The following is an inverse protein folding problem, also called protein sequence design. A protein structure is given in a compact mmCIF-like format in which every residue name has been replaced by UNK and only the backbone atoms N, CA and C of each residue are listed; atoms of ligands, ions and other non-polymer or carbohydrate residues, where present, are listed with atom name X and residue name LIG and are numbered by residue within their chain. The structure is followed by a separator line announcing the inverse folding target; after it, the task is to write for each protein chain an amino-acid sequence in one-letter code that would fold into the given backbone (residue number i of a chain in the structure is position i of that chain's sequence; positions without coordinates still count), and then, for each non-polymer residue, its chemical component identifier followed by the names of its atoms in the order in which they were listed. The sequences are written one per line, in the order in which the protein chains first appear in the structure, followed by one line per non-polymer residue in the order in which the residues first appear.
data_IF_111169382329
#
_entry.id   IF_111169382329
#
_cell.length_a   1.000
_cell.length_b   1.000
_cell.length_c   1.000
_cell.angle_alpha   90.00
_cell.angle_beta   90.00
_cell.angle_gamma   90.00
#
_symmetry.space_group_name_H-M   'P 1'
#
loop_
_entity.id
_entity.type
_entity.pdbx_description
1 polymer ?
#
# COMPACT_ATOMS: atom_id res chain seq x y z
N UNK A 1 16.14 -2.14 23.31
CA UNK A 1 15.78 -1.27 24.21
C UNK A 1 15.69 -1.16 25.32
N UNK A 2 17.16 0.18 25.72
CA UNK A 2 17.52 0.25 27.00
C UNK A 2 16.52 1.31 27.61
N UNK A 3 15.84 1.02 28.89
CA UNK A 3 15.50 1.86 29.51
C UNK A 3 15.31 1.51 30.86
N UNK A 4 15.07 2.10 32.13
CA UNK A 4 14.50 1.94 33.02
C UNK A 4 13.31 2.15 33.72
N UNK A 5 12.16 1.63 33.83
CA UNK A 5 10.75 1.90 33.66
C UNK A 5 10.81 2.31 35.36
N UNK A 6 10.15 3.11 35.56
CA UNK A 6 9.19 2.85 37.25
C UNK A 6 7.99 2.91 37.39
N UNK A 7 7.92 1.87 38.09
CA UNK A 7 6.78 1.50 38.66
C UNK A 7 6.19 1.68 39.87
N UNK A 8 4.97 1.89 40.33
CA UNK A 8 4.46 2.05 41.31
C UNK A 8 3.68 0.90 41.59
N UNK A 9 4.38 0.02 43.65
CA UNK A 9 3.89 -0.95 43.68
C UNK A 9 2.82 -0.97 44.42
N UNK A 10 1.67 -0.05 44.31
CA UNK A 10 0.65 -0.13 44.54
C UNK A 10 0.30 0.07 46.39
N UNK A 11 1.62 0.50 47.35
CA UNK A 11 1.66 0.63 48.09
C UNK A 11 2.51 1.86 48.72
N UNK A 12 2.78 2.77 47.97
CA UNK A 12 3.12 3.91 47.90
C UNK A 12 4.80 4.13 48.05
N UNK A 13 5.18 2.99 47.15
CA UNK A 13 6.80 2.64 46.97
C UNK A 13 6.67 2.41 45.64
N UNK A 14 7.50 2.61 44.84
CA UNK A 14 8.31 2.55 43.72
C UNK A 14 9.66 1.98 43.50
N UNK A 15 9.68 1.01 42.38
CA UNK A 15 10.50 0.08 41.88
C UNK A 15 10.87 -0.10 40.66
N UNK A 16 12.47 0.00 40.31
CA UNK A 16 12.57 0.25 38.86
C UNK A 16 12.86 -1.11 38.19
N UNK A 17 12.28 -1.28 36.95
CA UNK A 17 12.76 -2.65 36.22
C UNK A 17 13.22 -2.48 35.08
N UNK A 18 14.60 -2.79 34.75
CA UNK A 18 15.52 -2.56 33.68
C UNK A 18 14.59 -2.38 32.67
N UNK A 19 14.32 -2.07 31.88
CA UNK A 19 13.44 -2.07 30.21
C UNK A 19 14.80 -2.24 29.21
N UNK A 20 15.58 -3.53 29.56
CA UNK A 20 16.91 -3.53 28.67
C UNK A 20 16.98 -5.25 28.39
N UNK A 21 16.15 -5.76 28.05
CA UNK A 21 16.34 -7.25 27.83
C UNK A 21 16.83 -7.23 26.79
N UNK A 22 18.06 -8.15 26.08
CA UNK A 22 18.21 -8.34 24.75
C UNK A 22 17.14 -9.17 24.17
N UNK A 23 16.88 -8.82 22.99
CA UNK A 23 15.42 -9.41 22.12
C UNK A 23 16.08 -10.49 21.09
N UNK A 24 15.71 -11.26 21.24
CA UNK A 24 15.78 -12.28 19.45
C UNK A 24 14.30 -12.30 18.88
N UNK A 25 14.08 -11.86 18.01
CA UNK A 25 13.08 -12.14 16.88
C UNK A 25 13.18 -13.82 16.75
N UNK A 26 11.93 -14.07 17.05
CA UNK A 26 11.69 -16.19 16.61
C UNK A 26 11.06 -15.81 15.25
N UNK A 27 10.26 -15.09 15.68
CA UNK A 27 8.87 -15.64 14.07
C UNK A 27 8.16 -13.84 13.95
N UNK A 28 8.13 -13.64 12.32
CA UNK A 28 7.38 -12.67 12.22
C UNK A 28 6.13 -13.08 10.72
N UNK A 29 4.88 -12.84 11.06
CA UNK A 29 3.60 -13.34 9.81
C UNK A 29 3.30 -12.50 9.95
N UNK A 30 3.38 -11.78 8.58
CA UNK A 30 2.10 -11.22 7.98
C UNK A 30 0.87 -11.83 6.86
N UNK A 31 -0.37 -11.61 7.11
CA UNK A 31 -1.33 -12.00 5.71
C UNK A 31 -2.17 -10.67 5.84
N UNK A 32 -2.67 -10.40 4.25
CA UNK A 32 -3.04 -9.29 3.77
C UNK A 32 -3.99 -9.96 2.85
N UNK A 33 -5.39 -9.68 3.15
CA UNK A 33 -6.50 -10.33 2.21
C UNK A 33 -7.53 -9.10 1.84
N UNK A 34 -8.12 -9.13 0.61
CA UNK A 34 -9.05 -8.13 0.12
C UNK A 34 -8.21 -7.68 -0.74
N UNK A 35 -9.00 -6.31 -0.85
CA UNK A 35 -8.48 -5.37 -2.20
C UNK A 35 -9.71 -4.24 -2.20
N UNK A 36 -9.70 -3.69 -3.82
CA UNK A 36 -10.51 -2.41 -4.39
C UNK A 36 -10.89 -3.03 -5.29
N UNK A 37 -12.19 -3.21 -5.03
CA UNK A 37 -13.03 -3.00 -6.01
C UNK A 37 -13.33 -1.89 -7.01
N UNK A 38 -13.46 -1.74 -8.41
CA UNK A 38 -14.12 -0.63 -9.04
C UNK A 38 -14.81 -0.63 -10.33
N UNK A 39 -16.61 -0.18 -9.67
CA UNK A 39 -17.27 -0.30 -11.13
C UNK A 39 -17.47 0.90 -11.73
N UNK A 40 -16.74 0.93 -13.08
CA UNK A 40 -16.55 2.13 -14.01
C UNK A 40 -18.16 1.94 -14.73
N UNK A 41 -18.52 3.57 -14.78
CA UNK A 41 -19.91 3.77 -16.21
C UNK A 41 -19.20 4.53 -16.52
N UNK A 42 -19.44 4.26 -18.06
CA UNK A 42 -18.99 5.32 -19.33
C UNK A 42 -19.79 5.89 -20.29
N UNK A 43 -19.57 6.76 -20.82
CA UNK A 43 -20.32 7.78 -22.10
C UNK A 43 -18.77 8.11 -23.09
N UNK A 44 -18.94 7.59 -24.07
CA UNK A 44 -18.11 7.88 -25.03
C UNK A 44 -18.87 8.83 -26.17
N UNK A 45 -18.25 9.99 -26.60
CA UNK A 45 -18.58 10.69 -27.64
C UNK A 45 -17.19 10.70 -28.63
N UNK A 46 -17.93 10.27 -30.23
CA UNK A 46 -17.00 10.69 -31.07
C UNK A 46 -17.75 11.58 -31.89
N UNK A 47 -16.58 12.72 -32.23
CA UNK A 47 -16.56 14.39 -33.35
C UNK A 47 -15.82 14.01 -34.43
N UNK A 48 -16.87 13.44 -35.51
CA UNK A 48 -16.37 13.58 -37.12
C UNK A 48 -15.18 12.86 -36.98
N UNK A 49 -14.66 11.77 -36.49
CA UNK A 49 -13.66 10.69 -36.25
C UNK A 49 -12.61 11.78 -35.78
N UNK A 50 -12.24 12.40 -35.53
CA UNK A 50 -11.18 13.47 -35.11
C UNK A 50 -11.34 13.86 -33.88
N UNK A 51 -11.83 13.72 -33.13
CA UNK A 51 -12.90 14.35 -31.93
C UNK A 51 -13.17 13.18 -30.29
N UNK A 52 -12.97 12.72 -29.56
CA UNK A 52 -13.54 11.70 -28.99
C UNK A 52 -12.88 11.76 -27.48
N UNK A 53 -14.54 11.94 -26.82
CA UNK A 53 -14.84 12.68 -25.59
C UNK A 53 -15.25 11.74 -24.76
N UNK A 54 -14.02 11.34 -23.41
CA UNK A 54 -15.15 9.87 -22.62
C UNK A 54 -15.55 10.88 -21.19
N UNK A 55 -16.34 10.38 -20.64
CA UNK A 55 -16.91 10.63 -19.01
C UNK A 55 -16.87 9.12 -18.48
N UNK A 56 -16.49 8.98 -17.26
CA UNK A 56 -16.41 8.10 -16.49
C UNK A 56 -16.43 8.09 -15.02
N UNK A 57 -17.81 8.00 -14.30
CA UNK A 57 -18.22 7.37 -13.23
C UNK A 57 -17.61 6.35 -12.58
N UNK A 58 -16.48 6.19 -11.36
CA UNK A 58 -16.09 5.27 -10.97
C UNK A 58 -16.90 5.11 -9.23
N UNK A 59 -17.41 3.93 -9.39
CA UNK A 59 -17.56 4.02 -8.08
C UNK A 59 -16.63 2.36 -7.47
N UNK A 60 -16.05 3.03 -6.04
CA UNK A 60 -15.15 1.79 -5.87
C UNK A 60 -16.02 1.32 -4.27
N UNK A 61 -15.58 -0.04 -4.04
CA UNK A 61 -15.77 -0.83 -3.03
C UNK A 61 -14.49 -1.68 -2.51
N UNK A 62 -14.07 -0.92 -0.97
CA UNK A 62 -13.19 -1.59 -0.58
C UNK A 62 -13.51 -2.31 0.68
N UNK A 63 -12.58 -4.07 0.55
CA UNK A 63 -12.47 -4.36 2.01
C UNK A 63 -11.34 -5.15 2.09
N UNK A 64 -10.34 -4.66 3.14
CA UNK A 64 -8.95 -5.23 3.17
C UNK A 64 -8.93 -5.91 4.53
N UNK A 65 -8.24 -6.61 4.86
CA UNK A 65 -7.86 -7.26 6.32
C UNK A 65 -6.35 -7.39 6.10
N UNK A 66 -5.67 -6.85 6.89
CA UNK A 66 -4.09 -7.19 7.50
C UNK A 66 -4.22 -7.76 8.99
N UNK A 67 -3.38 -9.00 9.31
CA UNK A 67 -3.07 -9.48 9.97
C UNK A 67 -1.61 -9.77 10.35
N UNK A 68 -0.83 -9.57 11.53
CA UNK A 68 0.13 -10.13 11.87
C UNK A 68 0.43 -10.26 13.18
N UNK A 69 1.48 -11.16 13.62
CA UNK A 69 2.03 -12.28 14.92
C UNK A 69 3.37 -11.90 14.76
N UNK A 70 3.92 -11.40 15.71
CA UNK A 70 5.26 -11.29 15.93
C UNK A 70 5.52 -12.37 17.43
N UNK A 71 7.10 -12.83 17.59
CA UNK A 71 6.93 -12.90 19.01
C UNK A 71 8.81 -13.18 18.82
N UNK A 72 9.04 -12.99 20.19
CA UNK A 72 10.67 -12.57 20.63
C UNK A 72 10.64 -12.99 21.98
N UNK A 73 11.64 -14.05 22.12
CA UNK A 73 12.52 -14.14 23.06
C UNK A 73 13.69 -12.95 23.28
N UNK A 74 13.49 -12.92 24.84
CA UNK A 74 14.06 -12.51 25.98
C UNK A 74 14.64 -12.19 27.27
N UNK A 75 16.09 -11.73 26.52
CA UNK A 75 17.05 -12.27 28.39
C UNK A 75 17.79 -11.41 28.64
N UNK A 76 18.53 -11.41 29.51
CA UNK A 76 19.57 -10.43 29.88
C UNK A 76 20.57 -11.37 31.18
N UNK A 77 20.77 -12.70 30.63
CA UNK A 77 21.73 -13.47 31.59
C UNK A 77 20.96 -13.73 32.43
N UNK A 78 20.60 -13.25 33.81
CA UNK A 78 19.69 -14.24 34.85
C UNK A 78 17.73 -14.41 34.74
N UNK A 79 17.81 -13.24 33.52
CA UNK A 79 16.46 -13.43 33.52
C UNK A 79 15.99 -13.78 31.83
N UNK A 80 14.65 -14.74 31.79
CA UNK A 80 14.55 -15.12 30.58
C UNK A 80 13.06 -15.07 30.61
N UNK A 81 12.58 -14.59 29.20
CA UNK A 81 11.25 -14.70 28.72
C UNK A 81 10.83 -14.59 27.07
N UNK A 82 9.37 -14.32 26.89
CA UNK A 82 8.80 -14.15 25.55
C UNK A 82 7.67 -12.91 25.83
N UNK A 83 7.32 -12.57 24.74
CA UNK A 83 5.89 -11.74 24.04
C UNK A 83 5.60 -12.99 22.87
N UNK A 84 4.74 -12.70 22.61
CA UNK A 84 4.11 -13.04 21.03
C UNK A 84 2.80 -11.24 21.00
N UNK A 85 3.27 -10.75 20.11
CA UNK A 85 1.97 -9.90 19.46
C UNK A 85 1.17 -10.23 18.69
N UNK A 86 -0.12 -10.11 18.38
CA UNK A 86 -0.86 -10.17 17.38
C UNK A 86 -1.88 -8.70 17.12
N UNK A 87 -1.96 -8.61 16.26
CA UNK A 87 -2.63 -7.33 15.63
C UNK A 87 -3.74 -7.88 14.14
N UNK A 88 -4.58 -7.31 14.21
CA UNK A 88 -5.25 -7.08 13.63
C UNK A 88 -6.10 -5.65 12.87
N UNK A 89 -6.24 -5.42 11.86
CA UNK A 89 -6.34 -4.09 11.50
C UNK A 89 -7.29 -4.76 9.76
N UNK A 90 -8.53 -4.12 9.68
CA UNK A 90 -9.63 -3.92 8.71
C UNK A 90 -10.01 -2.68 7.71
N UNK A 91 -10.05 -2.31 6.86
CA UNK A 91 -10.66 -1.11 6.56
C UNK A 91 -11.61 -1.50 5.19
N UNK A 92 -12.45 -1.19 5.52
CA UNK A 92 -13.85 -1.25 4.89
C UNK A 92 -14.52 -0.10 3.95
N UNK A 93 -15.23 0.20 3.10
CA UNK A 93 -15.84 1.40 2.71
C UNK A 93 -16.61 1.23 1.45
N UNK A 94 -16.55 2.88 0.97
CA UNK A 94 -16.76 3.45 -0.31
C UNK A 94 -16.62 4.29 -0.91
N UNK A 95 -16.04 4.36 -2.51
CA UNK A 95 -15.32 5.97 -2.72
C UNK A 95 -16.20 6.05 -4.09
N UNK A 96 -16.14 7.00 -4.17
CA UNK A 96 -16.61 7.69 -6.14
C UNK A 96 -15.40 8.59 -6.26
N UNK A 97 -15.68 8.88 -7.75
CA UNK A 97 -14.51 9.56 -8.49
C UNK A 97 -14.89 10.12 -10.19
N UNK A 98 -14.65 10.41 -10.60
CA UNK A 98 -14.79 11.32 -12.02
C UNK A 98 -13.77 11.21 -12.81
N UNK A 99 -14.06 10.56 -14.21
CA UNK A 99 -12.43 11.00 -14.85
C UNK A 99 -13.29 11.30 -16.36
N UNK A 100 -12.41 12.35 -16.61
CA UNK A 100 -12.55 12.83 -17.79
C UNK A 100 -11.39 12.59 -18.88
N UNK A 101 -11.55 12.39 -20.06
CA UNK A 101 -10.72 11.58 -21.46
C UNK A 101 -10.61 12.54 -22.47
N UNK A 102 -9.97 13.23 -23.16
CA UNK A 102 -9.82 13.20 -24.76
C UNK A 102 -8.75 12.94 -25.71
N UNK A 103 -9.56 12.58 -26.75
CA UNK A 103 -8.18 11.76 -27.65
C UNK A 103 -8.21 13.09 -29.06
N UNK A 104 -7.79 13.25 -29.87
CA UNK A 104 -7.72 14.12 -30.83
C UNK A 104 -6.53 13.77 -31.71
N UNK A 105 -7.21 13.59 -32.87
CA UNK A 105 -6.86 13.71 -34.18
C UNK A 105 -6.30 14.35 -34.96
N UNK A 106 -5.09 15.30 -35.02
CA UNK A 106 -5.05 16.59 -35.32
C UNK A 106 -4.87 16.58 -37.30
N UNK A 107 -4.41 15.88 -37.49
CA UNK A 107 -4.10 15.38 -38.86
C UNK A 107 -5.25 14.30 -39.63
N UNK A 108 -6.37 14.62 -40.32
CA UNK A 108 -6.72 13.86 -40.84
C UNK A 108 -5.70 12.69 -41.21
N UNK A 109 -5.30 12.67 -42.33
CA UNK A 109 -4.54 11.88 -43.58
C UNK A 109 -3.53 10.95 -42.11
N UNK A 110 -3.58 11.31 -41.07
CA UNK A 110 -2.28 10.65 -40.27
C UNK A 110 -2.97 9.87 -39.26
N UNK A 111 -2.95 8.47 -39.18
CA UNK A 111 -3.69 8.00 -37.64
C UNK A 111 -2.65 8.25 -36.79
N UNK A 112 -1.96 9.42 -36.16
CA UNK A 112 -1.63 9.67 -34.79
C UNK A 112 -2.67 10.38 -34.74
N UNK A 113 -2.45 10.30 -33.05
CA UNK A 113 -3.40 10.70 -32.04
C UNK A 113 -2.67 11.07 -30.79
N UNK A 114 -3.35 12.21 -29.87
CA UNK A 114 -2.87 12.00 -28.63
C UNK A 114 -3.84 12.24 -27.84
N UNK A 115 -3.65 12.26 -26.79
CA UNK A 115 -4.66 12.37 -25.51
C UNK A 115 -4.76 12.50 -24.26
N UNK A 116 -5.52 13.89 -23.43
CA UNK A 116 -5.53 13.88 -21.98
C UNK A 116 -6.60 13.50 -21.44
N UNK A 117 -6.15 12.99 -20.21
CA UNK A 117 -7.36 12.79 -19.02
C UNK A 117 -6.71 13.38 -17.73
N UNK A 118 -7.93 13.69 -17.23
CA UNK A 118 -8.32 14.10 -15.73
C UNK A 118 -8.89 13.34 -14.97
N UNK A 119 -8.33 12.21 -13.97
CA UNK A 119 -9.14 11.64 -12.38
C UNK A 119 -9.13 12.71 -11.39
N UNK A 120 -10.22 13.13 -11.21
CA UNK A 120 -10.72 13.79 -9.54
C UNK A 120 -9.81 12.38 -8.93
N UNK A 121 -10.09 13.40 -7.78
CA UNK A 121 -9.84 12.39 -6.24
C UNK A 121 -11.03 11.15 -6.30
N UNK A 122 -10.35 10.13 -5.51
CA UNK A 122 -11.34 9.51 -5.14
C UNK A 122 -11.66 9.96 -3.58
N UNK A 123 -12.93 10.22 -3.46
CA UNK A 123 -13.73 11.08 -2.17
C UNK A 123 -13.93 9.68 -1.68
N UNK A 124 -13.59 8.90 -0.94
CA UNK A 124 -13.34 7.32 0.18
C UNK A 124 -14.58 7.70 1.91
N UNK A 125 -15.29 7.12 1.62
CA UNK A 125 -15.65 7.23 3.26
C UNK A 125 -15.45 5.47 3.69
N UNK A 126 -14.47 5.36 4.71
CA UNK A 126 -13.94 4.22 5.62
C UNK A 126 -14.47 4.38 6.96
N UNK A 127 -14.17 2.86 7.49
CA UNK A 127 -13.98 2.10 8.57
C UNK A 127 -13.04 2.05 9.06
N UNK A 128 -11.94 1.68 9.97
CA UNK A 128 -10.80 1.21 10.22
C UNK A 128 -11.53 0.45 11.74
N UNK A 129 -11.68 -0.85 11.77
CA UNK A 129 -11.45 -1.84 12.95
C UNK A 129 -10.05 -2.62 12.93
N UNK A 130 -9.50 -2.54 14.43
CA UNK A 130 -8.87 -2.68 15.01
C UNK A 130 -8.38 -3.36 16.05
N UNK A 131 -7.47 -4.44 16.62
CA UNK A 131 -7.58 -5.04 17.43
C UNK A 131 -5.75 -5.38 17.95
N UNK A 132 -5.76 -5.48 19.25
CA UNK A 132 -4.20 -5.43 19.17
C UNK A 132 -4.19 -6.49 20.87
N UNK A 133 -3.60 -7.77 20.56
CA UNK A 133 -3.36 -8.77 21.75
C UNK A 133 -1.65 -8.82 22.12
N UNK A 134 -1.76 -8.83 23.42
CA UNK A 134 0.10 -8.90 23.92
C UNK A 134 -0.12 -10.27 24.90
N UNK A 135 0.59 -11.15 24.57
CA UNK A 135 1.00 -12.13 25.74
C UNK A 135 2.39 -12.27 26.17
N UNK A 136 2.74 -12.12 27.27
CA UNK A 136 3.67 -12.54 27.76
C UNK A 136 3.87 -13.35 28.81
N UNK A 137 5.60 -14.21 28.83
CA UNK A 137 5.78 -14.67 29.94
C UNK A 137 7.12 -14.51 30.21
N UNK A 138 7.34 -13.76 31.71
CA UNK A 138 8.43 -13.24 31.99
C UNK A 138 8.84 -14.16 33.19
N UNK A 139 10.37 -14.34 33.26
CA UNK A 139 11.13 -15.11 34.52
C UNK A 139 12.06 -14.15 34.53
N UNK A 140 11.35 -13.22 35.68
CA UNK A 140 12.47 -12.35 36.73
C UNK A 140 12.87 -12.49 38.23
N UNK A 141 13.98 -12.43 37.97
CA UNK A 141 14.32 -12.27 39.46
C UNK A 141 14.42 -10.70 39.88
N UNK A 142 13.61 -10.19 41.21
CA UNK A 142 14.01 -9.46 41.90
C UNK A 142 14.26 -9.55 43.24
N UNK A 143 15.58 -8.65 43.24
CA UNK A 143 16.21 -8.77 44.83
C UNK A 143 15.80 -7.39 45.29
N UNK A 144 14.48 -7.91 45.87
CA UNK A 144 14.74 -6.32 46.99
C UNK A 144 15.53 -6.87 48.18
N UNK A 145 15.85 -5.76 48.49
CA UNK A 145 17.41 -5.87 49.82
C UNK A 145 16.73 -6.21 50.88
N UNK A 146 15.89 -5.99 51.22
CA UNK A 146 15.16 -6.20 52.22
C UNK A 146 14.42 -7.81 52.52
N UNK A 147 13.66 -8.72 51.64
CA UNK A 147 13.34 -9.49 51.67
C UNK A 147 13.63 -10.71 51.20
N UNK A 148 14.94 -10.84 50.14
CA UNK A 148 15.22 -12.00 49.11
C UNK A 148 14.04 -12.75 48.55
N UNK A 149 12.79 -12.12 47.85
CA UNK A 149 12.00 -12.88 47.34
C UNK A 149 11.95 -12.85 45.72
N UNK A 150 12.09 -13.86 45.44
CA UNK A 150 11.96 -14.22 43.50
C UNK A 150 10.40 -13.97 43.43
N UNK A 151 10.25 -13.07 42.68
CA UNK A 151 9.29 -12.68 41.71
C UNK A 151 9.34 -13.40 40.32
N UNK A 152 8.00 -14.63 40.28
CA UNK A 152 7.63 -14.83 38.82
C UNK A 152 6.35 -14.09 38.45
N UNK A 153 6.49 -13.05 37.76
CA UNK A 153 5.61 -12.82 36.86
C UNK A 153 5.27 -13.09 35.79
N UNK A 154 3.84 -14.20 36.06
CA UNK A 154 2.80 -13.98 34.58
C UNK A 154 2.15 -13.17 34.47
N UNK A 155 2.50 -12.33 33.51
CA UNK A 155 1.44 -11.29 33.07
C UNK A 155 0.73 -12.08 32.04
N UNK A 156 -0.27 -12.20 32.16
CA UNK A 156 -1.37 -12.50 31.31
C UNK A 156 -1.70 -11.51 29.77
N UNK A 157 -2.19 -11.94 28.73
CA UNK A 157 -2.48 -10.99 28.08
C UNK A 157 -3.32 -9.87 28.22
N UNK A 158 -2.80 -8.60 27.83
CA UNK A 158 -3.14 -7.52 28.29
C UNK A 158 -4.29 -7.32 26.93
N UNK A 159 -5.10 -7.68 27.36
CA UNK A 159 -6.24 -7.16 25.72
C UNK A 159 -6.37 -5.60 26.27
N UNK A 160 -5.86 -5.09 25.02
CA UNK A 160 -6.51 -3.71 24.91
C UNK A 160 -7.25 -3.20 24.70
N UNK A 161 -8.21 -2.79 25.55
CA UNK A 161 -9.55 -2.23 24.96
C UNK A 161 -10.84 -2.97 24.19
N UNK A 162 -9.86 -4.02 23.91
CA UNK A 162 -11.54 -4.71 22.43
C UNK A 162 -10.94 -3.77 21.00
N UNK A 163 -11.75 -4.09 20.80
CA UNK A 163 -11.38 -3.47 19.17
C UNK A 163 -12.29 -2.02 19.21
N UNK A 164 -10.94 -1.54 18.61
CA UNK A 164 -10.81 0.09 17.91
C UNK A 164 -11.55 0.44 17.12
N UNK A 165 -12.72 0.98 16.62
CA UNK A 165 -13.38 1.36 15.04
C UNK A 165 -12.91 3.02 15.39
N UNK A 166 -12.74 3.13 13.82
CA UNK A 166 -12.44 4.86 13.12
C UNK A 166 -12.84 5.14 12.16
N UNK A 167 -14.06 5.75 12.31
CA UNK A 167 -14.77 6.23 10.89
C UNK A 167 -14.25 7.16 10.64
N UNK A 168 -13.39 7.59 8.71
CA UNK A 168 -12.83 8.84 8.34
C UNK A 168 -13.21 8.68 6.66
N UNK A 169 -12.98 9.69 5.86
CA UNK A 169 -12.79 10.32 4.71
C UNK A 169 -11.65 10.61 4.12
N UNK A 170 -11.12 9.78 3.39
CA UNK A 170 -9.68 9.88 2.44
C UNK A 170 -10.28 10.74 1.32
N UNK A 171 -9.33 11.27 0.63
CA UNK A 171 -9.68 12.66 -0.48
C UNK A 171 -8.54 11.77 -0.91
N UNK A 172 -8.24 11.07 -2.31
CA UNK A 172 -7.00 10.75 -2.96
C UNK A 172 -6.56 12.40 -3.51
N UNK A 173 -5.71 11.86 -4.63
CA UNK A 173 -4.67 13.06 -5.56
C UNK A 173 -5.01 12.99 -6.27
N UNK A 174 -5.35 13.98 -7.53
CA UNK A 174 -5.82 14.61 -8.81
C UNK A 174 -5.03 13.62 -9.28
N UNK A 175 -5.36 12.79 -10.80
CA UNK A 175 -4.58 12.25 -11.56
C UNK A 175 -4.25 12.82 -13.15
N UNK A 176 -3.47 12.86 -13.96
CA UNK A 176 -3.17 13.96 -14.76
C UNK A 176 -2.31 12.90 -16.07
N UNK A 177 -3.19 12.64 -17.14
CA UNK A 177 -2.54 11.52 -18.08
C UNK A 177 -2.22 12.42 -19.45
N UNK A 178 -1.35 12.64 -20.21
CA UNK A 178 -0.75 12.39 -21.79
C UNK A 178 -0.70 11.28 -22.29
N UNK A 179 -0.89 11.10 -23.53
CA UNK A 179 -0.85 9.77 -24.17
C UNK A 179 -0.64 10.18 -25.70
N UNK A 180 0.27 9.43 -26.54
CA UNK A 180 0.18 9.71 -27.88
C UNK A 180 0.50 8.45 -28.79
N UNK A 181 -0.28 8.24 -29.41
CA UNK A 181 -0.35 7.02 -30.32
C UNK A 181 0.03 6.96 -31.73
N UNK A 182 0.46 5.67 -32.48
CA UNK A 182 0.04 5.85 -34.52
C UNK A 182 -0.02 4.66 -34.79
N UNK A 183 -0.25 4.77 -35.89
CA UNK A 183 -0.45 2.95 -36.22
C UNK A 183 0.55 3.19 -37.92
N UNK A 184 1.64 2.22 -38.10
CA UNK A 184 2.39 2.64 -39.30
C UNK A 184 2.04 1.36 -40.12
N UNK A 185 1.73 1.29 -41.14
CA UNK A 185 1.72 0.71 -42.52
C UNK A 185 0.66 -0.26 -42.19
N UNK A 186 -0.39 -0.04 -41.22
CA UNK A 186 -1.40 -0.57 -40.64
C UNK A 186 -1.38 -2.03 -40.33
N UNK A 187 -0.23 -2.33 -39.98
CA UNK A 187 -0.12 -3.79 -39.16
C UNK A 187 0.52 -3.53 -38.10
N UNK A 188 1.51 -1.93 -37.37
CA UNK A 188 2.06 -2.10 -36.35
C UNK A 188 1.08 -0.65 -35.91
N UNK A 189 0.97 -0.76 -34.30
CA UNK A 189 0.07 0.46 -33.34
C UNK A 189 1.38 0.37 -32.18
N UNK A 190 1.54 1.49 -32.31
CA UNK A 190 2.35 2.26 -30.68
C UNK A 190 1.76 3.34 -30.28
N UNK A 191 1.75 3.07 -28.97
CA UNK A 191 1.38 4.11 -27.77
C UNK A 191 2.62 3.97 -26.67
N UNK A 192 2.27 5.36 -26.02
CA UNK A 192 2.84 5.78 -25.08
C UNK A 192 2.39 6.72 -24.10
N UNK A 193 1.55 6.56 -22.98
CA UNK A 193 1.37 7.46 -21.66
C UNK A 193 2.21 7.76 -20.67
N UNK A 194 1.95 8.80 -20.43
CA UNK A 194 2.57 9.64 -19.09
C UNK A 194 1.81 9.64 -18.21
N UNK A 195 1.13 9.56 -16.72
CA UNK A 195 0.91 9.71 -16.14
C UNK A 195 1.33 10.53 -14.63
N UNK A 196 0.86 11.45 -13.79
CA UNK A 196 1.43 11.73 -12.68
C UNK A 196 0.10 12.18 -11.42
N UNK A 197 0.21 11.46 -10.66
CA UNK A 197 -0.41 11.87 -8.91
C UNK A 197 0.63 12.45 -7.82
N UNK A 198 0.27 13.47 -6.85
CA UNK A 198 0.89 13.78 -5.94
C UNK A 198 0.36 12.86 -4.88
N UNK A 199 1.17 12.23 -4.44
CA UNK A 199 0.20 11.13 -2.89
C UNK A 199 0.35 11.92 -2.07
N UNK A 200 1.36 13.18 -2.03
CA UNK A 200 1.37 14.10 -0.52
C UNK A 200 0.59 15.15 -0.79
N UNK A 201 -0.76 15.18 -1.79
CA UNK A 201 -2.11 15.84 -1.47
C UNK A 201 -3.21 15.27 -1.08
N UNK A 202 -2.93 13.84 -0.58
CA UNK A 202 -4.13 13.30 -0.18
C UNK A 202 -4.17 13.71 1.25
N UNK A 203 -5.77 13.74 1.54
CA UNK A 203 -6.16 14.40 2.67
C UNK A 203 -6.78 13.10 3.48
N UNK A 204 -6.63 13.33 4.92
CA UNK A 204 -7.61 12.69 5.60
C UNK A 204 -8.75 13.73 6.64
N UNK A 205 -9.98 12.93 7.00
CA UNK A 205 -10.93 13.98 7.42
C UNK A 205 -11.97 13.00 8.73
N UNK A 206 -12.10 13.71 9.45
CA UNK A 206 -12.98 12.97 10.46
C UNK A 206 -14.46 13.09 9.75
N UNK A 207 -15.20 12.26 10.47
CA UNK A 207 -16.73 12.27 9.42
C UNK A 207 -17.08 12.98 9.93
N UNK A 208 -17.40 14.26 10.60
CA UNK A 208 -17.63 15.28 10.77
C UNK A 208 -17.26 17.05 9.87
N UNK A 209 -16.50 16.28 9.14
CA UNK A 209 -15.17 17.03 8.30
C UNK A 209 -14.38 17.85 8.73
N UNK A 210 -13.71 17.64 10.07
CA UNK A 210 -12.35 18.16 10.29
C UNK A 210 -11.55 17.65 9.90
N UNK A 211 -10.54 18.43 9.32
CA UNK A 211 -9.03 17.34 8.60
C UNK A 211 -8.54 16.89 9.92
N UNK A 212 -7.74 15.91 9.55
CA UNK A 212 -6.82 15.29 10.36
C UNK A 212 -5.54 15.58 10.64
N UNK A 213 -5.05 16.58 10.99
CA UNK A 213 -4.06 17.69 10.97
C UNK A 213 -2.95 17.13 11.00
N UNK A 214 -2.59 15.90 11.96
CA UNK A 214 -1.19 15.14 12.28
C UNK A 214 -1.31 14.48 10.84
N UNK A 215 -2.16 13.75 10.59
CA UNK A 215 -2.23 12.42 9.62
C UNK A 215 -1.86 13.20 8.43
N UNK A 216 -2.47 14.38 8.39
CA UNK A 216 -2.01 15.19 6.51
C UNK A 216 -1.19 15.79 6.52
N UNK A 217 -0.18 15.91 7.76
CA UNK A 217 1.00 16.65 7.63
C UNK A 217 2.33 15.46 7.72
N UNK A 218 2.17 14.55 8.35
CA UNK A 218 2.49 13.43 7.83
C UNK A 218 2.50 12.36 6.57
N UNK A 219 1.65 12.44 5.89
CA UNK A 219 0.83 12.00 4.34
C UNK A 219 1.86 12.83 3.74
N UNK A 220 2.19 14.87 3.94
CA UNK A 220 2.93 15.48 3.29
C UNK A 220 3.89 15.15 3.42
N UNK A 221 4.84 14.68 4.52
CA UNK A 221 6.48 15.08 4.78
C UNK A 221 6.70 13.45 4.41
N UNK A 222 5.88 12.28 4.22
CA UNK A 222 6.53 11.48 3.96
C UNK A 222 6.30 10.64 2.52
N UNK A 223 4.91 11.17 1.61
CA UNK A 223 5.05 11.18 0.51
C UNK A 223 4.76 12.13 -0.65
N UNK A 224 5.23 11.67 -2.25
CA UNK A 224 5.55 12.52 -2.86
C UNK A 224 4.85 12.53 -3.91
N UNK A 225 5.33 13.21 -5.32
CA UNK A 225 4.58 13.09 -6.40
C UNK A 225 4.97 11.35 -7.27
N UNK A 226 4.37 10.91 -7.64
CA UNK A 226 4.61 9.41 -8.49
C UNK A 226 4.20 9.84 -10.15
N UNK A 227 5.12 9.29 -11.02
CA UNK A 227 4.89 9.34 -11.92
C UNK A 227 5.24 7.71 -12.73
N UNK A 228 4.30 7.73 -13.74
CA UNK A 228 4.00 6.89 -14.39
C UNK A 228 4.37 6.43 -15.97
N UNK A 229 5.25 5.55 -16.48
CA UNK A 229 5.34 5.77 -18.05
C UNK A 229 5.26 4.63 -18.42
N UNK A 230 4.01 4.45 -19.79
CA UNK A 230 3.56 3.23 -19.98
C UNK A 230 3.91 3.36 -21.58
N UNK A 231 4.54 2.30 -22.33
CA UNK A 231 4.48 2.18 -23.57
C UNK A 231 3.97 0.96 -24.13
N UNK A 232 3.52 0.64 -25.36
CA UNK A 232 3.00 -0.66 -25.73
C UNK A 232 3.15 -0.52 -27.58
N UNK A 233 3.49 -1.50 -28.08
CA UNK A 233 3.03 -2.11 -28.82
C UNK A 233 2.73 -2.76 -29.51
N UNK A 234 1.80 -3.26 -30.80
CA UNK A 234 1.12 -4.37 -31.40
C UNK A 234 1.57 -4.53 -32.41
N UNK A 235 1.84 -5.61 -33.23
CA UNK A 235 1.75 -5.91 -34.43
C UNK A 235 1.23 -7.14 -35.23
N UNK A 236 0.66 -6.86 -36.43
CA UNK A 236 0.38 -8.15 -37.16
C UNK A 236 1.08 -8.56 -37.55
N UNK A 237 1.32 -9.84 -37.78
CA UNK A 237 2.27 -10.73 -37.92
C UNK A 237 1.89 -11.36 -39.32
N UNK A 238 0.28 -11.93 -39.18
CA UNK A 238 -0.80 -12.55 -40.85
C UNK A 238 -2.16 -11.76 -40.41
N UNK A 239 -3.06 -12.22 -40.82
CA UNK A 239 -4.45 -11.97 -41.49
C UNK A 239 -4.94 -12.45 -39.86
N UNK A 240 -4.29 -13.66 -39.30
CA UNK A 240 -5.05 -14.33 -37.79
C UNK A 240 -4.18 -13.90 -36.81
N UNK A 241 -2.75 -13.37 -36.67
CA UNK A 241 -1.89 -13.12 -35.59
C UNK A 241 -1.32 -11.86 -35.96
N UNK A 242 -1.52 -11.80 -34.33
CA UNK A 242 -0.53 -10.71 -33.37
C UNK A 242 0.07 -10.88 -32.32
N UNK A 243 1.08 -10.20 -32.34
CA UNK A 243 2.00 -9.99 -30.99
C UNK A 243 2.04 -8.94 -30.14
N UNK A 244 2.03 -8.81 -29.40
CA UNK A 244 2.37 -7.23 -28.41
C UNK A 244 3.36 -7.16 -27.92
N UNK A 245 3.82 -6.15 -26.99
CA UNK A 245 4.73 -5.76 -26.13
C UNK A 245 4.33 -4.51 -25.34
N UNK A 246 4.49 -4.67 -23.74
CA UNK A 246 4.35 -3.57 -23.45
C UNK A 246 5.48 -3.07 -22.00
N UNK A 247 5.92 -2.28 -22.00
CA UNK A 247 6.61 -1.66 -20.46
C UNK A 247 5.75 -1.03 -19.88
N UNK A 248 5.86 -0.88 -18.71
CA UNK A 248 5.27 0.14 -17.68
C UNK A 248 6.42 0.59 -16.82
N UNK A 249 6.75 1.63 -15.91
CA UNK A 249 7.29 2.13 -15.14
C UNK A 249 7.22 3.12 -14.28
N UNK A 250 7.16 2.82 -12.87
CA UNK A 250 6.16 3.84 -11.85
C UNK A 250 7.27 4.12 -10.91
N UNK A 251 7.50 5.51 -10.73
CA UNK A 251 8.57 6.06 -9.20
C UNK A 251 8.14 5.30 -8.16
N UNK A 252 8.83 5.80 -6.91
CA UNK A 252 8.20 5.30 -5.50
C UNK A 252 6.95 6.77 -5.26
N UNK A 253 6.13 6.56 -5.04
CA UNK A 253 4.99 7.30 -3.73
C UNK A 253 5.54 7.98 -2.79
N UNK A 254 6.93 7.34 -1.96
CA UNK A 254 7.47 7.65 -0.57
C UNK A 254 8.43 8.49 -1.28
N UNK A 255 8.74 10.08 -0.27
CA UNK A 255 10.06 10.43 -0.21
C UNK A 255 11.09 9.63 0.34
N UNK A 256 12.12 9.80 -0.04
CA UNK A 256 13.52 9.40 0.93
C UNK A 256 13.56 9.31 2.65
N UNK A 257 14.12 8.36 3.02
CA UNK A 257 13.75 8.28 4.23
C UNK A 257 12.30 8.23 5.06
N UNK A 258 11.03 8.36 4.65
CA UNK A 258 9.81 7.97 4.77
C UNK A 258 9.71 6.99 6.05
N UNK A 259 9.49 7.32 7.01
CA UNK A 259 9.50 6.63 8.08
C UNK A 259 7.74 6.49 8.59
N UNK A 260 7.55 5.53 9.66
CA UNK A 260 6.20 5.45 10.17
C UNK A 260 6.28 6.05 11.52
N UNK A 261 5.21 7.19 11.57
CA UNK A 261 4.33 7.75 13.01
C UNK A 261 3.84 6.77 13.90
N UNK A 262 4.24 6.37 15.34
CA UNK A 262 3.12 5.80 16.04
C UNK A 262 2.89 6.77 17.11
N UNK A 263 1.55 7.09 17.28
CA UNK A 263 1.24 8.30 18.16
C UNK A 263 0.84 7.66 19.48
N UNK A 264 1.30 8.55 20.48
CA UNK A 264 1.10 8.35 21.50
C UNK A 264 -0.22 7.57 21.95
N UNK A 265 -1.36 7.64 21.34
CA UNK A 265 -2.60 7.20 21.94
C UNK A 265 -3.33 6.64 20.27
N UNK A 266 -2.43 6.17 19.65
CA UNK A 266 -2.72 5.04 18.38
C UNK A 266 -2.84 3.71 19.05
N UNK A 267 -3.67 2.94 19.08
CA UNK A 267 -4.52 1.46 19.32
C UNK A 267 -3.17 0.65 18.35
N UNK A 268 -2.51 1.15 17.23
CA UNK A 268 -2.06 0.27 16.02
C UNK A 268 -0.91 0.28 16.16
N UNK A 269 -0.44 -1.17 17.10
CA UNK A 269 0.69 -1.91 17.64
C UNK A 269 1.59 -2.36 16.62
N UNK A 270 1.34 -2.35 15.22
CA UNK A 270 2.12 -3.08 14.61
C UNK A 270 3.18 -1.60 14.15
N UNK A 271 4.42 -2.02 14.59
CA UNK A 271 5.87 -1.29 14.57
C UNK A 271 6.47 -1.47 12.99
N UNK A 272 5.92 -2.34 12.47
CA UNK A 272 6.94 -2.28 11.03
C UNK A 272 6.11 -1.51 9.90
N UNK A 273 7.48 -1.23 8.91
CA UNK A 273 6.32 -0.82 7.75
C UNK A 273 7.38 -1.22 6.53
N UNK A 274 6.44 -0.61 5.36
CA UNK A 274 7.24 -1.27 3.84
C UNK A 274 7.49 0.71 3.17
N UNK A 275 8.50 1.00 2.94
CA UNK A 275 8.19 2.35 1.64
C UNK A 275 8.45 1.44 0.13
N UNK A 276 7.48 1.11 -0.65
CA UNK A 276 7.66 0.24 -2.28
C UNK A 276 8.37 1.78 -2.97
N UNK A 277 9.28 1.03 -3.66
CA UNK A 277 10.34 1.62 -4.22
C UNK A 277 9.76 1.75 -5.82
N UNK A 278 10.60 2.13 -6.92
CA UNK A 278 10.13 1.92 -8.16
C UNK A 278 9.75 0.37 -8.26
N UNK A 279 8.34 0.94 -9.37
CA UNK A 279 7.53 -0.87 -10.17
C UNK A 279 8.12 -0.64 -11.42
N UNK A 280 8.42 -2.39 -12.10
CA UNK A 280 9.29 -2.17 -13.31
C UNK A 280 7.62 -3.46 -13.85
N UNK A 281 6.90 -3.21 -15.08
CA UNK A 281 5.93 -4.32 -15.41
C UNK A 281 6.66 -4.40 -16.71
N UNK A 282 6.68 -5.88 -17.46
CA UNK A 282 6.99 -6.39 -18.89
C UNK A 282 5.57 -6.98 -19.37
N UNK A 283 5.33 -6.86 -20.46
CA UNK A 283 4.20 -7.95 -21.10
C UNK A 283 4.36 -8.13 -22.00
N UNK A 284 4.06 -9.57 -22.53
CA UNK A 284 4.15 -9.66 -24.25
C UNK A 284 2.85 -10.72 -24.25
N UNK A 285 2.43 -10.42 -25.19
CA UNK A 285 0.78 -11.04 -25.72
C UNK A 285 1.20 -11.69 -26.86
N UNK A 286 0.04 -12.79 -27.50
CA UNK A 286 -0.03 -13.25 -28.70
C UNK A 286 -1.55 -13.01 -28.76
N UNK A 287 -1.91 -12.51 -29.56
CA UNK A 287 -3.59 -13.07 -30.17
C UNK A 287 -3.79 -13.65 -31.11
N UNK A 288 -4.77 -14.72 -31.16
CA UNK A 288 -5.29 -14.74 -32.85
C UNK A 288 -6.68 -15.02 -33.15
N UNK A 289 -7.10 -14.36 -33.93
CA UNK A 289 -8.11 -13.96 -34.61
C UNK A 289 -8.81 -14.80 -35.67
N UNK A 290 -9.43 -16.08 -35.56
CA UNK A 290 -9.67 -17.01 -36.76
C UNK A 290 -11.40 -16.23 -37.22
N UNK A 291 -11.89 -17.67 -38.22
CA UNK A 291 -13.94 -16.99 -38.69
C UNK A 291 -14.00 -17.07 -37.10
N UNK A 292 -14.50 -17.81 -36.50
CA UNK A 292 -15.38 -18.77 -35.15
C UNK A 292 -15.26 -17.86 -33.87
N UNK A 293 -13.49 -17.84 -33.40
CA UNK A 293 -13.26 -17.71 -32.33
C UNK A 293 -11.76 -16.78 -32.71
N UNK A 294 -12.15 -16.09 -31.52
CA UNK A 294 -10.50 -15.24 -30.95
C UNK A 294 -10.16 -15.62 -29.99
N UNK A 295 -8.84 -15.87 -29.83
CA UNK A 295 -8.22 -15.76 -28.08
C UNK A 295 -6.97 -14.76 -28.06
N UNK A 296 -6.59 -14.26 -26.74
CA UNK A 296 -5.37 -13.89 -26.67
C UNK A 296 -4.91 -14.54 -25.40
N UNK A 297 -3.22 -15.01 -25.39
CA UNK A 297 -2.74 -15.20 -24.12
C UNK A 297 -1.68 -14.38 -24.40
N UNK A 298 -1.48 -13.45 -22.68
CA UNK A 298 -0.57 -12.72 -22.29
C UNK A 298 0.09 -13.33 -21.15
N UNK A 299 1.67 -12.57 -21.06
CA UNK A 299 2.80 -12.64 -20.09
C UNK A 299 2.88 -11.63 -19.46
N UNK A 300 2.60 -11.37 -18.05
CA UNK A 300 2.95 -10.35 -17.43
C UNK A 300 3.96 -10.79 -16.00
N UNK A 301 5.50 -10.33 -16.47
CA UNK A 301 6.20 -9.91 -15.56
C UNK A 301 6.13 -8.59 -14.67
N UNK A 302 6.19 -8.92 -13.05
CA UNK A 302 5.96 -7.75 -12.56
C UNK A 302 6.64 -7.34 -11.03
N UNK A 303 8.05 -6.78 -11.28
CA UNK A 303 8.62 -6.73 -10.46
C UNK A 303 9.07 -5.37 -9.58
N UNK A 304 8.93 -5.51 -8.34
CA UNK A 304 9.29 -4.00 -7.51
C UNK A 304 10.08 -4.15 -6.21
N UNK A 305 10.67 -3.34 -5.70
CA UNK A 305 11.53 -3.06 -4.64
C UNK A 305 10.98 -2.40 -3.41
N UNK A 306 11.02 -3.01 -2.18
CA UNK A 306 10.44 -2.29 -1.12
C UNK A 306 11.81 -2.28 -0.18
N UNK A 307 11.86 -1.07 1.18
CA UNK A 307 12.55 -0.82 1.70
C UNK A 307 11.28 -1.41 2.95
N UNK A 308 11.44 -2.74 3.52
CA UNK A 308 11.32 -3.09 5.08
C UNK A 308 11.88 -2.55 6.57
N UNK A 309 11.36 -2.24 7.17
CA UNK A 309 11.65 -1.87 8.00
C UNK A 309 10.71 -2.62 9.56
N UNK A 310 11.49 -3.11 10.63
CA UNK A 310 10.64 -3.71 11.65
C UNK A 310 10.36 -2.74 12.68
N UNK A 311 10.86 -1.86 12.67
CA UNK A 311 10.30 -0.36 13.60
C UNK A 311 11.03 1.12 13.10
N UNK A 312 10.32 1.97 13.80
CA UNK A 312 11.26 3.45 13.38
C UNK A 312 11.79 3.74 14.34
N UNK A 313 13.12 3.36 14.16
CA UNK A 313 14.65 3.66 14.68
C UNK A 313 15.13 4.08 13.41
N UNK A 314 15.94 5.18 13.34
CA UNK A 314 17.12 5.76 12.98
C UNK A 314 18.61 5.32 12.12
N UNK A 315 18.31 4.32 13.50
CA UNK A 315 19.85 3.10 13.20
C UNK A 315 19.60 2.06 12.62
N UNK A 316 17.88 1.83 12.55
CA UNK A 316 17.50 0.46 11.64
C UNK A 316 17.91 0.69 10.29
N UNK A 317 18.71 -0.77 9.73
CA UNK A 317 19.08 -0.77 8.24
C UNK A 317 17.61 -1.26 7.86
N UNK A 318 17.42 -0.89 6.75
CA UNK A 318 16.03 -1.53 5.84
C UNK A 318 16.45 -2.53 5.17
N UNK A 319 15.81 -3.67 5.61
CA UNK A 319 15.93 -5.02 4.76
C UNK A 319 15.38 -4.62 3.48
N UNK A 320 15.83 -4.85 2.25
CA UNK A 320 15.50 -4.64 1.23
C UNK A 320 14.88 -6.43 0.69
N UNK A 321 13.61 -6.26 -0.14
CA UNK A 321 12.53 -6.75 -0.21
C UNK A 321 12.78 -6.94 -1.78
N UNK A 322 12.67 -8.01 -2.53
CA UNK A 322 12.43 -7.82 -3.74
C UNK A 322 11.07 -8.94 -4.31
N UNK A 323 10.48 -8.31 -4.89
CA UNK A 323 8.88 -8.75 -5.19
C UNK A 323 8.81 -8.71 -6.25
N UNK A 324 8.49 -10.52 -6.97
CA UNK A 324 8.22 -10.77 -8.68
C UNK A 324 7.06 -11.34 -7.91
N UNK A 325 6.26 -10.98 -9.41
CA UNK A 325 5.05 -11.62 -9.88
C UNK A 325 4.76 -12.38 -11.06
N UNK A 326 4.75 -13.26 -11.53
CA UNK A 326 4.23 -13.76 -13.07
C UNK A 326 2.95 -14.37 -12.83
N UNK A 327 2.45 -13.34 -14.17
CA UNK A 327 0.79 -13.81 -14.53
C UNK A 327 0.67 -14.47 -16.06
N UNK A 328 -0.32 -15.30 -16.06
CA UNK A 328 -0.52 -15.71 -17.35
C UNK A 328 -2.41 -15.75 -17.62
N UNK A 329 -2.22 -15.01 -18.56
CA UNK A 329 -3.68 -14.49 -18.83
C UNK A 329 -4.42 -15.63 -20.15
N UNK A 330 -5.36 -15.59 -20.35
CA UNK A 330 -6.01 -16.41 -21.80
C UNK A 330 -7.03 -16.14 -21.95
N UNK A 331 -7.50 -15.42 -22.53
CA UNK A 331 -8.78 -14.71 -23.05
C UNK A 331 -9.76 -15.71 -24.32
#
# INVERSE_FOLDING_TARGET
LVGVGTFDDGKGGTYQLPIGWNGNSNGFRSREEGGINQYDFNVAFNVEDRMYFGITLGVNDVDYTRSTYYTEDLYDGSHSGFYEMRNMYRTEGSGINLKLGAIFRPIEESPFRFGFAIHTPTWYSLTDVYSSEIYSELNYKYENEDDNKQFKANERTIDYAGEGVQDYRLVTPWKFNVSAGTTIGGMMALGAEYEYANFGSSRLYYNDGTPMDNQNEYTKSTLKGQHTLRVGMETRISSAFSVRAGYNYSTSAFKDGAYKSLNANDMRTDTEYTNDLARNTVTVGLGYRGKWFYTDLAYKYDVYKSDFYAFSDAALQATKVTNERHQLLLT
#
